data_IF_750442135309
#
_entry.id   IF_750442135309
#
_cell.length_a   1.000
_cell.length_b   1.000
_cell.length_c   1.000
_cell.angle_alpha   90.00
_cell.angle_beta   90.00
_cell.angle_gamma   90.00
#
_symmetry.space_group_name_H-M   'P 1'
#
loop_
_entity.id
_entity.type
_entity.pdbx_description
1 polymer ?
#
# COMPACT_ATOMS: atom_id res chain seq x y z
N UNK A 1 34.45 -8.54 -30.48
CA UNK A 1 33.74 -7.67 -30.05
C UNK A 1 32.24 -8.01 -29.65
N UNK A 2 31.74 -7.71 -28.90
CA UNK A 2 30.14 -7.98 -28.03
C UNK A 2 30.45 -7.40 -26.32
N UNK A 3 30.49 -6.05 -26.63
CA UNK A 3 30.07 -5.13 -25.29
C UNK A 3 28.39 -4.96 -26.20
N UNK A 4 27.69 -5.26 -24.89
CA UNK A 4 26.72 -4.36 -24.79
C UNK A 4 25.83 -4.85 -23.27
N UNK A 5 26.51 -4.14 -22.05
CA UNK A 5 26.04 -4.21 -20.59
C UNK A 5 25.17 -4.02 -20.92
N UNK A 6 23.52 -4.58 -20.59
CA UNK A 6 22.58 -3.52 -20.21
C UNK A 6 22.23 -3.89 -18.73
N UNK A 7 22.47 -2.76 -18.14
CA UNK A 7 22.07 -1.97 -16.96
C UNK A 7 21.23 -2.93 -16.05
N UNK A 8 21.89 -3.38 -14.71
CA UNK A 8 21.39 -4.30 -13.82
C UNK A 8 20.96 -2.76 -12.74
N UNK A 9 19.55 -2.87 -13.14
CA UNK A 9 18.37 -2.02 -12.23
C UNK A 9 18.01 -3.19 -11.34
N UNK A 10 18.77 -3.11 -10.19
CA UNK A 10 18.26 -4.04 -8.79
C UNK A 10 17.23 -3.90 -8.34
N UNK A 11 16.40 -5.18 -8.86
CA UNK A 11 15.12 -5.16 -8.16
C UNK A 11 15.88 -5.48 -6.53
N UNK A 12 15.54 -4.38 -5.80
CA UNK A 12 15.50 -4.80 -4.65
C UNK A 12 15.05 -5.50 -4.14
N UNK A 13 15.68 -6.52 -3.94
CA UNK A 13 15.45 -7.87 -3.13
C UNK A 13 14.86 -7.32 -1.71
N UNK A 14 13.64 -7.28 -1.56
CA UNK A 14 13.04 -7.12 -0.61
C UNK A 14 12.84 -8.45 0.06
N UNK A 15 13.50 -8.70 0.63
CA UNK A 15 12.57 -10.23 1.38
C UNK A 15 11.34 -10.40 1.65
N UNK A 16 10.21 -10.71 1.71
CA UNK A 16 9.16 -10.57 1.34
C UNK A 16 8.64 -10.63 2.91
N UNK A 17 7.83 -9.12 3.25
CA UNK A 17 7.35 -8.86 4.78
C UNK A 17 6.56 -10.38 5.12
N UNK A 18 6.58 -10.93 5.92
CA UNK A 18 6.03 -12.08 6.31
C UNK A 18 4.53 -12.08 6.32
N UNK A 19 4.15 -10.72 6.58
CA UNK A 19 2.41 -10.34 6.05
C UNK A 19 2.41 -9.13 5.29
N UNK A 20 2.14 -8.67 4.72
CA UNK A 20 1.54 -7.86 4.41
C UNK A 20 0.12 -7.02 4.92
N UNK A 21 -0.04 -5.98 5.38
CA UNK A 21 -1.14 -5.55 6.21
C UNK A 21 -2.18 -4.27 5.64
N UNK A 22 -3.34 -4.21 5.70
CA UNK A 22 -4.06 -2.89 5.65
C UNK A 22 -3.51 -2.01 6.69
N UNK A 23 -3.71 -1.02 6.64
CA UNK A 23 -3.92 -0.07 7.57
C UNK A 23 -5.19 -0.51 8.56
N UNK A 24 -6.39 -0.51 8.18
CA UNK A 24 -6.65 -1.28 9.22
C UNK A 24 -6.44 -2.69 10.03
N UNK A 25 -5.50 -3.26 9.46
CA UNK A 25 -5.14 -4.45 10.15
C UNK A 25 -5.50 -5.90 9.32
N UNK A 26 -5.93 -5.48 8.03
CA UNK A 26 -6.43 -6.85 7.39
C UNK A 26 -5.18 -7.22 6.50
N UNK A 27 -5.34 -8.31 6.56
CA UNK A 27 -4.20 -9.59 6.07
C UNK A 27 -4.17 -9.17 4.59
N UNK A 28 -3.56 -8.59 3.58
CA UNK A 28 -2.35 -8.89 2.15
C UNK A 28 -1.81 -9.90 1.78
N UNK A 29 -2.35 -10.86 0.42
CA UNK A 29 -1.36 -11.74 -0.41
C UNK A 29 -0.69 -11.02 -1.23
N UNK A 30 -1.35 -10.33 -1.84
CA UNK A 30 -0.24 -9.55 -3.02
C UNK A 30 -0.47 -8.16 -2.66
N UNK A 31 0.45 -7.23 -2.13
CA UNK A 31 0.24 -5.71 -2.14
C UNK A 31 -0.02 -4.94 -3.46
N UNK A 32 0.44 -5.71 -4.43
CA UNK A 32 0.10 -4.93 -6.00
C UNK A 32 -1.52 -4.38 -6.40
N UNK A 33 -2.15 -5.67 -5.60
CA UNK A 33 -3.47 -5.82 -6.38
C UNK A 33 -4.18 -4.50 -5.51
N UNK A 34 -3.61 -3.83 -4.58
CA UNK A 34 -4.38 -3.40 -3.21
C UNK A 34 -4.21 -1.66 -3.76
N UNK A 35 -4.67 -0.78 -3.63
CA UNK A 35 -4.73 0.64 -3.20
C UNK A 35 -3.51 1.12 -2.30
N UNK A 36 -2.61 2.26 -2.34
CA UNK A 36 -1.88 2.42 -1.99
C UNK A 36 -1.51 3.98 -1.76
N UNK A 37 -1.04 4.28 -0.60
CA UNK A 37 -0.69 6.05 -1.03
C UNK A 37 0.17 5.79 -0.12
N UNK A 38 1.20 7.17 0.05
CA UNK A 38 2.39 7.38 0.97
C UNK A 38 2.04 8.09 2.39
N UNK A 39 2.59 7.84 3.81
CA UNK A 39 1.76 8.55 5.03
C UNK A 39 3.46 9.06 5.48
N UNK A 40 3.77 9.86 5.64
CA UNK A 40 4.91 10.03 6.68
C UNK A 40 6.20 9.31 6.50
N UNK A 41 6.11 8.81 5.02
CA UNK A 41 7.61 8.12 4.50
C UNK A 41 7.71 6.82 4.51
N UNK A 42 5.71 6.15 4.95
CA UNK A 42 5.93 4.91 4.58
C UNK A 42 4.53 4.51 3.71
N UNK A 43 4.53 3.80 3.06
CA UNK A 43 3.71 2.72 1.91
C UNK A 43 2.34 2.51 2.97
N UNK A 44 1.44 3.20 2.64
CA UNK A 44 0.03 2.34 3.51
C UNK A 44 -0.94 1.51 2.33
N UNK A 45 -1.42 0.54 2.82
CA UNK A 45 -2.01 -0.41 2.15
C UNK A 45 -3.31 -0.26 2.21
N UNK A 46 -4.63 -0.46 1.87
CA UNK A 46 -5.58 -0.41 1.39
C UNK A 46 -6.93 -1.48 1.17
N UNK A 47 -7.68 -1.95 1.96
CA UNK A 47 -8.28 -2.87 1.27
C UNK A 47 -9.39 -2.78 0.40
N UNK A 48 -9.68 -1.57 -0.29
CA UNK A 48 -11.14 -0.75 -1.05
C UNK A 48 -10.32 0.57 -1.21
N UNK A 49 -11.12 1.26 -2.66
CA UNK A 49 -10.38 2.53 -2.90
C UNK A 49 -10.98 3.54 -1.89
N UNK A 50 -12.49 3.19 -1.36
CA UNK A 50 -13.10 3.78 -0.64
C UNK A 50 -12.15 4.25 0.59
N UNK A 51 -11.65 3.46 1.29
CA UNK A 51 -10.97 3.26 1.91
C UNK A 51 -9.89 4.55 1.87
N UNK A 52 -9.12 4.18 0.50
CA UNK A 52 -8.18 5.61 0.22
C UNK A 52 -8.69 6.56 0.19
N UNK A 53 -9.59 7.04 -0.34
CA UNK A 53 -10.15 7.98 -0.56
C UNK A 53 -10.85 8.56 0.63
N UNK A 54 -11.24 8.24 1.67
CA UNK A 54 -11.69 8.51 2.96
C UNK A 54 -10.01 9.39 3.64
N UNK A 55 -8.85 7.92 3.82
CA UNK A 55 -7.59 8.41 4.21
C UNK A 55 -6.93 9.66 3.04
N UNK A 56 -7.35 9.42 2.05
CA UNK A 56 -7.01 10.94 1.01
C UNK A 56 -7.46 12.67 1.64
N UNK A 57 -8.61 12.15 2.33
CA UNK A 57 -9.19 13.30 2.61
C UNK A 57 -8.79 13.88 3.89
N UNK A 58 -8.09 12.74 5.15
CA UNK A 58 -7.90 13.20 6.23
C UNK A 58 -7.07 11.86 6.90
N UNK A 59 -5.69 11.76 7.07
CA UNK A 59 -5.49 10.99 6.49
C UNK A 59 -4.84 10.29 8.32
N UNK A 60 -4.36 11.83 9.27
CA UNK A 60 -4.41 11.04 10.77
C UNK A 60 -5.53 10.12 11.61
N UNK A 61 -6.70 11.33 11.55
CA UNK A 61 -8.16 10.26 12.20
C UNK A 61 -8.09 8.83 11.44
N UNK A 62 -7.75 8.96 10.22
CA UNK A 62 -7.94 7.68 9.43
C UNK A 62 -6.91 6.74 10.36
N UNK A 63 -5.66 6.93 10.19
CA UNK A 63 -4.58 5.88 10.63
C UNK A 63 -4.53 5.65 12.63
N UNK A 64 -5.47 6.99 13.15
CA UNK A 64 -6.04 6.58 14.55
C UNK A 64 -7.04 5.57 14.74
N UNK A 65 -7.79 5.02 13.39
CA UNK A 65 -9.28 3.63 13.39
C UNK A 65 -10.32 4.43 13.61
N UNK A 66 -10.18 6.10 13.85
CA UNK A 66 -11.65 7.25 14.46
C UNK A 66 -12.39 6.60 12.78
N UNK A 67 -11.95 6.32 11.84
CA UNK A 67 -12.74 6.62 10.83
C UNK A 67 -13.99 5.21 10.41
N UNK A 68 -15.13 5.47 10.48
CA UNK A 68 -15.78 4.50 10.38
C UNK A 68 -15.50 3.47 8.45
N UNK A 69 -15.83 1.62 8.81
CA UNK A 69 -15.30 1.65 7.48
C UNK A 69 -16.34 2.01 6.15
N UNK A 70 -15.71 2.76 5.39
CA UNK A 70 -17.00 3.17 4.34
C UNK A 70 -17.26 1.86 3.74
N UNK A 71 -18.82 1.77 3.33
CA UNK A 71 -19.08 0.60 2.80
C UNK A 71 -19.39 1.14 1.10
N UNK A 72 -18.83 0.75 0.02
CA UNK A 72 -18.84 0.74 -0.98
C UNK A 72 -20.42 0.67 -1.42
N UNK A 73 -21.22 1.90 -1.21
CA UNK A 73 -22.23 1.47 -2.13
C UNK A 73 -22.10 1.78 -3.45
N UNK A 74 -21.77 0.70 -4.21
CA UNK A 74 -22.21 0.44 -5.62
C UNK A 74 -21.45 1.35 -6.66
#
# INVERSE_FOLDING_TARGET
MKSQGKIILTETAATPPSEFKTACGGKLEDPANYPSALYRGERVYFCARACLRVFEQDPDPFMAGEVEHPIEEG
#
